data_IF_957346531315
#
_entry.id   IF_957346531315
#
_cell.length_a   1.000
_cell.length_b   1.000
_cell.length_c   1.000
_cell.angle_alpha   90.00
_cell.angle_beta   90.00
_cell.angle_gamma   90.00
#
_symmetry.space_group_name_H-M   'P 1'
#
loop_
_entity.id
_entity.type
_entity.pdbx_description
1 polymer ?
#
# COMPACT_ATOMS: atom_id res chain seq x y z
N UNK A 1 -27.70 24.35 68.52
CA UNK A 1 -27.99 22.98 67.37
C UNK A 1 -27.71 24.03 66.18
N UNK A 2 -26.44 24.17 65.53
CA UNK A 2 -26.83 25.16 64.38
C UNK A 2 -25.65 24.18 63.17
N UNK A 3 -26.78 24.34 62.09
CA UNK A 3 -26.34 23.40 61.43
C UNK A 3 -25.46 23.64 59.88
N UNK A 4 -24.39 23.02 59.35
CA UNK A 4 -24.02 23.51 58.47
C UNK A 4 -24.74 22.97 57.13
N UNK A 5 -24.94 23.68 56.18
CA UNK A 5 -25.67 23.03 54.69
C UNK A 5 -23.99 23.49 53.98
N UNK A 6 -23.43 22.19 53.80
CA UNK A 6 -22.52 22.30 52.71
C UNK A 6 -23.32 22.42 50.76
N UNK A 7 -22.91 22.95 50.23
CA UNK A 7 -23.25 23.10 48.83
C UNK A 7 -22.56 22.33 48.17
N UNK A 8 -22.58 21.40 47.30
CA UNK A 8 -21.79 20.63 46.68
C UNK A 8 -21.82 21.08 45.50
N UNK A 9 -21.10 21.72 44.67
CA UNK A 9 -21.00 22.36 43.29
C UNK A 9 -20.51 21.25 41.98
N UNK A 10 -21.73 20.76 41.89
CA UNK A 10 -20.89 19.96 40.67
C UNK A 10 -21.31 20.38 39.06
N UNK A 11 -19.63 20.41 38.82
CA UNK A 11 -18.98 20.87 37.38
C UNK A 11 -18.79 20.21 36.46
N UNK A 12 -20.17 20.88 35.73
CA UNK A 12 -20.52 19.66 34.18
C UNK A 12 -19.40 20.43 33.84
N UNK A 13 -18.89 18.83 33.33
CA UNK A 13 -17.51 18.54 32.31
C UNK A 13 -18.24 18.76 31.27
N UNK A 14 -18.72 19.93 30.50
CA UNK A 14 -18.78 20.09 28.79
C UNK A 14 -18.34 19.02 27.50
N UNK A 15 -18.81 18.20 27.67
CA UNK A 15 -17.72 17.12 26.88
C UNK A 15 -18.22 18.15 25.27
N UNK A 16 -16.43 18.01 24.95
CA UNK A 16 -16.96 18.36 23.50
C UNK A 16 -17.27 17.61 23.03
N UNK A 17 -18.20 17.94 21.67
CA UNK A 17 -18.42 17.30 20.73
C UNK A 17 -17.75 16.49 20.09
N UNK A 18 -17.35 15.31 19.97
CA UNK A 18 -16.79 14.70 18.91
C UNK A 18 -16.91 14.78 17.78
N UNK A 19 -15.45 15.50 17.10
CA UNK A 19 -15.76 15.76 15.60
C UNK A 19 -16.53 14.67 14.74
N UNK A 20 -17.11 14.76 14.17
CA UNK A 20 -18.00 14.21 13.18
C UNK A 20 -16.49 13.77 12.23
N UNK A 21 -16.62 12.51 12.24
CA UNK A 21 -15.80 12.02 11.50
C UNK A 21 -15.57 12.31 10.08
N UNK A 22 -14.40 13.00 9.76
CA UNK A 22 -14.43 12.79 8.21
C UNK A 22 -15.00 12.07 7.30
N UNK A 23 -16.30 12.16 6.55
CA UNK A 23 -16.81 10.98 5.77
C UNK A 23 -16.45 11.07 4.37
N UNK A 24 -15.49 11.73 4.03
CA UNK A 24 -14.65 11.82 3.10
C UNK A 24 -14.12 10.85 2.49
N UNK A 25 -13.70 10.17 1.53
CA UNK A 25 -13.09 9.26 1.42
C UNK A 25 -11.68 8.98 0.82
N UNK A 26 -10.73 8.91 1.53
CA UNK A 26 -9.16 8.93 1.87
C UNK A 26 -8.73 8.48 0.76
N UNK A 27 -7.74 8.78 -0.11
CA UNK A 27 -7.09 8.48 -1.36
C UNK A 27 -5.61 8.28 -1.15
N UNK A 28 -4.94 7.71 -1.60
CA UNK A 28 -3.44 7.12 -1.27
C UNK A 28 -2.54 7.35 -2.81
N UNK A 29 -2.00 8.31 -2.61
CA UNK A 29 -1.12 8.55 -3.69
C UNK A 29 0.07 8.37 -3.63
N UNK A 30 0.64 7.07 -4.43
CA UNK A 30 1.57 6.07 -3.86
C UNK A 30 2.71 5.95 -4.65
N UNK A 31 4.23 7.00 -4.72
CA UNK A 31 5.11 6.46 -5.36
C UNK A 31 5.79 5.56 -5.45
N UNK A 32 5.96 4.89 -6.81
CA UNK A 32 5.74 3.89 -7.45
C UNK A 32 7.68 3.72 -7.11
N UNK A 33 8.01 2.40 -6.92
CA UNK A 33 9.39 1.76 -7.30
C UNK A 33 9.99 2.88 -5.93
N UNK A 34 10.19 2.97 -5.19
CA UNK A 34 10.81 3.70 -4.00
C UNK A 34 11.80 3.05 -3.47
N UNK A 35 13.20 2.36 -4.30
CA UNK A 35 14.26 1.11 -3.82
C UNK A 35 15.10 2.14 -3.49
N UNK A 36 15.23 3.52 -3.28
CA UNK A 36 16.41 4.05 -2.59
C UNK A 36 16.17 5.07 -1.39
N UNK A 37 16.97 5.36 -0.67
CA UNK A 37 17.09 6.19 0.72
C UNK A 37 16.41 7.77 -0.14
N UNK A 38 17.54 8.35 -1.25
CA UNK A 38 16.82 9.26 -1.82
C UNK A 38 15.47 9.66 -2.37
N UNK A 39 14.96 8.33 -2.47
CA UNK A 39 13.55 8.44 -3.09
C UNK A 39 12.31 8.20 -1.82
N UNK A 40 12.57 7.82 -1.08
CA UNK A 40 11.85 8.33 0.26
C UNK A 40 11.43 9.58 0.25
N UNK A 41 12.49 10.70 0.50
CA UNK A 41 13.10 12.02 0.53
C UNK A 41 12.04 12.41 -0.44
N UNK A 42 12.46 12.29 -1.73
CA UNK A 42 11.64 12.70 -2.88
C UNK A 42 10.52 12.29 -2.76
N UNK A 43 9.64 11.19 -2.53
CA UNK A 43 8.96 10.53 -2.58
C UNK A 43 7.79 11.86 -1.29
N UNK A 44 7.90 11.70 -0.31
CA UNK A 44 7.88 13.14 0.72
C UNK A 44 7.87 14.21 0.30
N UNK A 45 8.98 14.88 -0.18
CA UNK A 45 8.77 15.77 -0.58
C UNK A 45 7.93 16.87 -1.93
N UNK A 46 7.32 15.44 -2.70
CA UNK A 46 6.26 15.66 -3.97
C UNK A 46 4.90 15.23 -3.23
N UNK A 47 4.58 15.06 -1.75
CA UNK A 47 3.57 15.20 -1.01
C UNK A 47 2.79 13.49 -1.25
N UNK A 48 3.34 12.93 -1.56
CA UNK A 48 2.76 11.16 -1.27
C UNK A 48 2.82 10.53 -0.34
N UNK A 49 1.84 10.18 0.20
CA UNK A 49 1.11 10.02 1.31
C UNK A 49 1.44 8.72 1.40
N UNK A 50 1.70 7.16 0.36
CA UNK A 50 2.36 5.88 0.33
C UNK A 50 3.26 5.72 -0.12
N UNK A 51 4.29 5.10 -0.18
CA UNK A 51 5.22 4.26 -1.02
C UNK A 51 4.72 3.11 -1.30
N UNK A 52 5.44 2.72 -2.54
CA UNK A 52 5.73 1.17 -2.70
C UNK A 52 7.03 0.62 -3.09
N UNK A 53 7.65 -0.45 -2.63
CA UNK A 53 9.10 -0.48 -2.20
C UNK A 53 8.81 -1.58 -2.41
N UNK A 54 10.22 -2.18 -3.47
CA UNK A 54 10.42 -3.43 -4.46
C UNK A 54 11.08 -3.77 -3.27
N UNK A 55 11.02 -5.55 -3.12
CA UNK A 55 11.43 -5.99 -2.15
C UNK A 55 12.11 -7.28 -2.54
N UNK A 56 13.54 -7.47 -2.07
CA UNK A 56 14.14 -8.80 -3.09
C UNK A 56 14.58 -9.54 -1.37
N UNK A 57 14.33 -11.21 -1.50
CA UNK A 57 15.06 -11.51 -0.48
C UNK A 57 16.77 -12.18 -1.00
N UNK A 58 17.63 -12.16 0.43
CA UNK A 58 19.10 -12.51 0.32
C UNK A 58 19.59 -13.29 1.04
N UNK A 59 19.94 -14.56 1.00
CA UNK A 59 20.22 -15.57 1.71
C UNK A 59 21.33 -15.54 2.35
N UNK A 60 22.37 -14.45 1.57
CA UNK A 60 23.49 -14.04 2.33
C UNK A 60 23.91 -12.66 1.89
N UNK A 61 23.73 -11.84 3.43
CA UNK A 61 23.69 -12.07 4.39
C UNK A 61 22.35 -12.27 5.17
N UNK A 62 21.61 -12.59 4.72
CA UNK A 62 20.70 -13.21 5.36
C UNK A 62 19.33 -11.70 5.79
N UNK A 63 18.78 -11.12 4.67
CA UNK A 63 18.25 -10.19 4.91
C UNK A 63 17.61 -9.32 3.31
N UNK A 64 16.62 -8.43 3.43
CA UNK A 64 16.08 -7.82 2.68
C UNK A 64 16.58 -7.15 2.15
N UNK A 65 16.65 -6.46 0.89
CA UNK A 65 16.87 -5.31 0.31
C UNK A 65 15.64 -4.77 -0.79
N UNK A 66 15.80 -2.93 -0.85
CA UNK A 66 14.58 -2.79 -2.15
C UNK A 66 15.61 -2.45 -2.78
N UNK A 67 14.46 -3.41 -4.36
CA UNK A 67 15.00 -4.00 -5.01
C UNK A 67 14.46 -4.03 -6.31
N UNK A 68 14.14 -4.05 -7.51
CA UNK A 68 12.76 -4.21 -7.99
C UNK A 68 13.24 -5.95 -8.58
N UNK A 69 14.39 -5.58 -9.38
CA UNK A 69 14.90 -6.72 -10.23
C UNK A 69 15.76 -7.77 -9.76
N UNK A 70 14.83 -8.40 -9.04
CA UNK A 70 15.44 -9.65 -8.06
C UNK A 70 16.51 -10.34 -9.12
N UNK A 71 17.35 -10.77 -8.87
CA UNK A 71 18.43 -11.71 -9.12
C UNK A 71 18.37 -12.63 -8.48
N UNK A 72 17.41 -13.86 -8.61
CA UNK A 72 16.94 -14.32 -7.63
C UNK A 72 18.78 -15.57 -7.41
N UNK A 73 19.03 -15.57 -6.32
CA UNK A 73 19.95 -16.22 -5.98
C UNK A 73 21.79 -15.31 -6.36
N UNK A 74 22.18 -14.19 -7.04
CA UNK A 74 23.03 -13.42 -7.33
C UNK A 74 23.72 -12.58 -6.15
N UNK A 75 25.38 -12.09 -6.07
CA UNK A 75 26.34 -11.66 -5.43
C UNK A 75 25.91 -10.14 -5.81
N UNK A 76 25.35 -9.41 -7.11
CA UNK A 76 24.74 -8.09 -6.99
C UNK A 76 24.26 -7.34 -5.77
N UNK A 77 24.03 -7.28 -5.29
CA UNK A 77 23.77 -5.97 -4.00
C UNK A 77 23.31 -4.65 -4.71
N UNK A 78 22.35 -4.55 -5.00
CA UNK A 78 21.81 -2.77 -5.58
C UNK A 78 20.95 -2.20 -4.78
N UNK A 79 20.49 -2.51 -4.11
CA UNK A 79 19.56 -1.55 -3.26
C UNK A 79 20.24 -1.56 -1.98
N UNK A 80 19.71 -0.48 -1.07
CA UNK A 80 20.10 -0.66 0.22
C UNK A 80 18.93 -1.58 0.87
N UNK A 81 19.85 -1.66 1.91
CA UNK A 81 19.09 -2.61 3.19
C UNK A 81 17.73 -2.31 3.66
N UNK A 82 16.28 -3.40 3.45
CA UNK A 82 15.48 -2.64 4.08
C UNK A 82 15.34 -2.12 5.27
N UNK A 83 16.58 -2.28 6.53
CA UNK A 83 16.36 -1.70 7.92
C UNK A 83 16.86 -0.03 7.35
N UNK A 84 17.52 0.01 6.47
CA UNK A 84 17.78 1.42 6.07
C UNK A 84 16.91 1.94 5.74
N UNK A 85 16.32 1.35 4.88
CA UNK A 85 14.83 2.00 4.38
C UNK A 85 13.96 2.39 5.19
N UNK A 86 13.72 1.44 6.43
CA UNK A 86 12.85 1.77 7.43
C UNK A 86 13.38 2.76 8.33
N UNK A 87 14.60 2.97 8.55
CA UNK A 87 15.18 3.93 9.50
C UNK A 87 15.15 5.32 9.16
N UNK A 88 15.15 5.55 7.54
CA UNK A 88 14.67 6.80 6.70
C UNK A 88 13.31 7.40 6.73
N UNK A 89 12.61 6.19 6.69
CA UNK A 89 11.05 6.46 6.79
C UNK A 89 10.87 7.25 8.12
N UNK A 90 11.29 6.42 9.11
CA UNK A 90 10.66 6.78 10.64
C UNK A 90 11.54 7.41 10.89
N UNK A 91 12.53 8.09 10.13
CA UNK A 91 13.36 9.67 10.74
C UNK A 91 12.18 10.84 10.23
N UNK A 92 12.03 10.51 8.96
CA UNK A 92 10.47 11.35 8.48
C UNK A 92 9.55 11.38 9.29
N UNK A 93 9.03 10.13 9.92
CA UNK A 93 7.83 10.28 10.81
C UNK A 93 8.25 10.95 12.25
N UNK A 94 8.99 10.12 12.57
CA UNK A 94 9.78 11.57 13.89
C UNK A 94 10.00 13.24 13.72
N UNK A 95 10.11 13.43 12.49
CA UNK A 95 9.86 14.89 11.87
C UNK A 95 8.62 15.43 11.67
N UNK A 96 7.83 14.74 11.65
CA UNK A 96 6.28 15.03 11.67
C UNK A 96 5.70 15.01 10.26
N UNK A 97 7.03 14.11 9.08
CA UNK A 97 6.25 13.68 7.53
C UNK A 97 6.31 12.12 7.65
N UNK A 98 5.03 12.03 8.44
CA UNK A 98 4.97 10.14 8.49
C UNK A 98 3.95 9.94 7.00
N UNK A 99 4.51 8.65 6.96
CA UNK A 99 3.54 8.04 5.55
C UNK A 99 2.34 7.24 5.84
N UNK A 100 1.01 7.13 5.13
CA UNK A 100 -0.16 6.39 5.57
C UNK A 100 0.20 4.77 5.08
N UNK A 101 1.09 4.69 4.30
CA UNK A 101 0.99 3.66 3.99
C UNK A 101 2.70 3.17 3.32
N UNK A 102 2.65 2.24 3.30
CA UNK A 102 4.10 1.53 2.74
C UNK A 102 3.47 0.12 2.16
N UNK A 103 3.47 0.06 0.84
CA UNK A 103 3.39 -1.02 -0.08
C UNK A 103 5.01 -2.04 -0.28
N UNK A 104 4.74 -3.63 0.44
CA UNK A 104 5.92 -3.93 -0.29
C UNK A 104 5.73 -4.92 -1.12
N UNK A 105 6.14 -4.35 -2.48
CA UNK A 105 6.21 -5.62 -3.29
C UNK A 105 7.13 -6.87 -3.25
N UNK A 106 6.63 -7.95 -3.06
CA UNK A 106 7.45 -9.22 -2.24
C UNK A 106 7.93 -9.98 -3.65
N UNK A 107 9.01 -9.67 -4.25
CA UNK A 107 9.31 -10.13 -5.80
C UNK A 107 9.72 -11.62 -5.50
N UNK A 108 10.36 -11.98 -4.33
CA UNK A 108 11.06 -13.29 -3.89
C UNK A 108 10.44 -14.53 -2.95
N UNK A 109 8.87 -14.16 -2.49
CA UNK A 109 8.47 -14.71 -1.57
C UNK A 109 8.92 -16.11 -0.56
N UNK A 110 9.29 -17.09 -1.52
CA UNK A 110 9.49 -18.57 -1.60
C UNK A 110 10.75 -18.73 -1.46
N UNK A 111 12.03 -17.89 -1.51
CA UNK A 111 13.39 -17.77 -1.65
C UNK A 111 13.67 -18.36 -0.81
N UNK A 112 13.81 -17.51 0.84
CA UNK A 112 14.12 -18.10 2.27
C UNK A 112 13.04 -18.79 2.70
N UNK A 113 13.44 -19.56 3.54
CA UNK A 113 12.49 -20.41 4.97
C UNK A 113 12.55 -19.89 6.35
N UNK A 114 11.60 -19.68 6.80
CA UNK A 114 11.08 -19.18 8.36
C UNK A 114 12.46 -20.11 9.10
N UNK A 115 12.84 -21.31 9.13
CA UNK A 115 13.37 -22.12 9.89
C UNK A 115 14.87 -21.79 9.93
N UNK A 116 15.56 -21.73 8.65
CA UNK A 116 16.41 -22.13 7.66
C UNK A 116 17.17 -21.06 7.47
N UNK A 117 16.47 -19.36 6.78
CA UNK A 117 16.97 -18.33 7.22
C UNK A 117 15.79 -17.02 7.01
N UNK A 118 15.76 -17.32 8.19
CA UNK A 118 14.42 -15.76 9.23
C UNK A 118 14.21 -14.56 8.33
N UNK A 119 15.66 -14.10 8.47
CA UNK A 119 16.08 -12.74 8.06
C UNK A 119 15.30 -12.10 6.39
N UNK A 120 16.10 -13.20 5.69
CA UNK A 120 15.13 -13.07 4.15
C UNK A 120 13.92 -13.29 3.59
N UNK A 121 13.54 -14.50 5.00
CA UNK A 121 11.97 -15.11 4.80
C UNK A 121 10.71 -13.74 5.05
N UNK A 122 9.94 -13.97 4.67
CA UNK A 122 8.86 -12.80 4.85
C UNK A 122 8.56 -12.80 5.82
N UNK A 123 8.25 -14.09 7.08
CA UNK A 123 8.43 -13.70 8.16
C UNK A 123 9.20 -12.92 9.14
N UNK A 124 10.22 -12.74 8.69
CA UNK A 124 11.62 -11.74 8.73
C UNK A 124 11.11 -10.59 7.88
N UNK A 125 10.64 -10.27 7.35
CA UNK A 125 9.87 -9.36 6.57
C UNK A 125 9.04 -8.32 7.22
N UNK A 126 8.08 -9.12 7.78
CA UNK A 126 7.38 -8.58 8.74
C UNK A 126 7.74 -8.71 10.32
N UNK A 127 8.44 -9.44 10.42
CA UNK A 127 9.25 -8.93 11.70
C UNK A 127 10.00 -7.05 11.81
N UNK A 128 10.88 -7.02 10.49
CA UNK A 128 11.34 -5.67 10.62
C UNK A 128 9.60 -4.44 10.30
N UNK A 129 8.75 -4.78 9.84
CA UNK A 129 8.28 -4.09 9.01
C UNK A 129 7.10 -3.65 10.80
N UNK A 130 7.33 -4.22 11.80
CA UNK A 130 6.58 -4.12 13.34
C UNK A 130 7.17 -3.00 13.55
N UNK A 131 8.16 -2.10 13.26
CA UNK A 131 8.92 -0.90 13.10
C UNK A 131 7.99 0.04 12.58
N UNK A 132 7.39 -0.20 11.26
CA UNK A 132 6.72 0.31 10.92
C UNK A 132 5.42 1.17 11.49
N UNK A 133 4.79 -0.43 12.03
CA UNK A 133 3.31 -0.36 12.28
C UNK A 133 3.22 0.17 13.75
N UNK A 134 4.61 0.07 14.73
CA UNK A 134 4.68 0.34 16.35
C UNK A 134 4.86 2.38 15.65
N UNK A 135 4.61 2.92 14.66
CA UNK A 135 5.01 4.36 14.30
C UNK A 135 3.50 4.57 13.76
N UNK A 136 2.58 3.70 13.52
CA UNK A 136 1.33 3.94 13.24
C UNK A 136 1.07 4.22 11.63
N UNK A 137 2.24 3.35 10.94
CA UNK A 137 2.15 3.38 9.37
C UNK A 137 1.45 2.03 9.01
N UNK A 138 0.45 2.08 7.93
CA UNK A 138 0.23 0.94 7.49
C UNK A 138 1.23 -0.08 6.42
N UNK A 139 1.30 -1.09 6.50
CA UNK A 139 1.80 -1.88 6.10
C UNK A 139 1.06 -3.21 4.61
N UNK A 140 1.67 -2.94 3.46
CA UNK A 140 1.06 -3.60 2.72
C UNK A 140 1.67 -4.59 2.08
N UNK A 141 1.53 -5.98 2.11
CA UNK A 141 2.10 -7.35 1.50
C UNK A 141 1.69 -7.40 0.14
N UNK A 142 2.03 -7.23 -0.72
CA UNK A 142 2.00 -7.10 -1.90
C UNK A 142 3.17 -8.76 -2.62
N UNK A 143 1.77 -9.60 -3.17
CA UNK A 143 2.06 -10.60 -4.20
C UNK A 143 2.06 -10.71 -5.46
N UNK A 144 2.69 -11.15 -6.24
CA UNK A 144 2.82 -10.96 -7.95
C UNK A 144 2.95 -12.24 -7.64
N UNK A 145 2.03 -12.67 -9.27
CA UNK A 145 2.01 -14.67 -9.14
C UNK A 145 3.51 -14.52 -10.45
N UNK A 146 4.21 -13.91 -9.75
CA UNK A 146 5.69 -13.88 -10.87
C UNK A 146 5.89 -15.46 -10.66
N UNK A 147 6.44 -16.13 -10.23
CA UNK A 147 6.47 -17.95 -9.98
C UNK A 147 5.62 -18.60 -9.70
N UNK A 148 5.35 -19.57 -10.58
CA UNK A 148 3.91 -20.71 -10.29
C UNK A 148 4.45 -21.92 -10.10
N UNK A 149 4.16 -22.78 -10.23
CA UNK A 149 4.47 -24.69 -9.64
C UNK A 149 4.00 -25.07 -8.50
N UNK A 150 5.02 -25.51 -7.90
CA UNK A 150 4.73 -26.23 -6.91
C UNK A 150 4.83 -25.45 -5.28
N UNK A 151 5.75 -24.26 -5.66
CA UNK A 151 5.61 -23.40 -4.54
C UNK A 151 5.68 -21.62 -5.39
N UNK A 152 3.93 -21.43 -5.58
CA UNK A 152 3.33 -20.28 -6.51
C UNK A 152 4.14 -19.08 -5.18
N UNK A 153 3.91 -18.30 -6.18
CA UNK A 153 4.08 -16.86 -4.80
C UNK A 153 2.84 -16.88 -4.17
N UNK A 154 1.57 -16.43 -4.58
CA UNK A 154 0.33 -16.80 -3.85
C UNK A 154 -0.37 -18.12 -3.53
N UNK A 155 -0.04 -18.46 -1.87
CA UNK A 155 -0.54 -19.55 -1.55
C UNK A 155 0.83 -20.45 -1.34
N UNK A 156 2.01 -20.13 -1.53
CA UNK A 156 2.96 -20.64 -1.52
C UNK A 156 3.79 -20.22 0.44
N UNK A 157 5.31 -21.16 0.42
CA UNK A 157 5.67 -20.40 1.80
C UNK A 157 5.58 -19.15 2.24
N UNK A 158 5.85 -18.44 1.84
CA UNK A 158 5.83 -16.48 1.84
C UNK A 158 4.77 -15.97 2.31
N UNK A 159 3.53 -16.44 1.43
CA UNK A 159 2.25 -16.18 1.64
C UNK A 159 1.56 -16.86 3.20
N UNK A 160 1.32 -17.96 3.30
CA UNK A 160 1.67 -18.93 4.43
C UNK A 160 1.88 -18.29 5.51
N UNK A 161 3.18 -17.59 5.06
CA UNK A 161 3.96 -17.25 6.60
C UNK A 161 3.44 -16.09 6.94
N UNK A 162 2.18 -15.38 6.30
CA UNK A 162 1.23 -13.80 6.81
C UNK A 162 0.15 -14.15 7.50
N UNK A 163 -0.59 -16.03 7.06
CA UNK A 163 -1.27 -16.20 7.24
C UNK A 163 -1.73 -16.46 8.87
N UNK A 164 -3.01 -15.66 9.57
CA UNK A 164 -3.27 -15.32 10.73
C UNK A 164 -2.13 -14.62 11.84
N UNK A 165 -1.77 -14.09 11.23
CA UNK A 165 -0.56 -13.11 12.01
C UNK A 165 -0.39 -11.75 11.65
N UNK A 166 -1.48 -11.34 10.43
CA UNK A 166 -1.48 -9.93 9.86
C UNK A 166 -2.41 -9.50 11.32
N UNK A 167 -1.64 -7.78 11.22
CA UNK A 167 -1.93 -7.16 12.47
C UNK A 167 -3.15 -5.78 11.95
N UNK A 168 -3.56 -5.13 13.21
CA UNK A 168 -4.73 -4.25 12.80
C UNK A 168 -3.92 -2.78 11.63
N UNK A 169 -2.88 -2.87 11.41
CA UNK A 169 -2.42 -1.71 10.24
C UNK A 169 -1.72 -2.75 9.18
N UNK A 170 -1.82 -4.02 9.13
CA UNK A 170 -1.37 -4.51 8.27
C UNK A 170 -2.23 -5.44 6.69
N UNK A 171 -2.17 -5.49 6.11
CA UNK A 171 -2.80 -5.87 4.67
C UNK A 171 -1.88 -6.80 3.80
N UNK A 172 -2.65 -7.43 2.97
CA UNK A 172 -1.97 -8.29 2.05
C UNK A 172 -2.70 -8.11 0.54
N UNK A 173 -2.19 -8.01 -0.71
CA UNK A 173 -2.52 -7.91 -1.99
C UNK A 173 -2.14 -9.10 -2.69
N UNK A 174 -2.87 -8.89 -3.64
CA UNK A 174 -2.58 -9.99 -4.91
C UNK A 174 -3.22 -8.94 -6.11
N UNK A 175 -2.29 -9.06 -7.51
CA UNK A 175 -2.76 -8.45 -8.62
C UNK A 175 -3.34 -9.19 -9.26
N UNK A 176 -4.45 -8.50 -9.94
CA UNK A 176 -5.28 -9.67 -10.94
C UNK A 176 -6.69 -9.04 -11.59
N UNK A 177 -7.43 -9.45 -11.96
CA UNK A 177 -8.87 -8.95 -12.29
C UNK A 177 -9.46 -9.49 -10.93
N UNK A 178 -10.99 -8.96 -10.91
CA UNK A 178 -11.63 -9.09 -9.46
C UNK A 178 -12.14 -11.20 -9.50
N UNK A 179 -12.01 -11.49 -10.59
CA UNK A 179 -12.47 -12.82 -9.93
C UNK A 179 -10.97 -13.57 -9.63
N UNK A 180 -9.69 -13.30 -10.58
CA UNK A 180 -8.66 -13.91 -10.21
C UNK A 180 -7.55 -13.20 -9.11
N UNK A 181 -8.30 -12.47 -8.12
CA UNK A 181 -8.30 -12.02 -6.90
C UNK A 181 -9.04 -12.15 -5.99
N UNK A 182 -10.57 -12.68 -6.12
CA UNK A 182 -11.39 -13.01 -4.93
C UNK A 182 -11.17 -14.57 -5.43
N UNK A 183 -10.59 -15.39 -6.39
CA UNK A 183 -9.94 -16.95 -6.63
C UNK A 183 -8.88 -17.43 -5.52
N UNK A 184 -7.94 -16.40 -5.72
CA UNK A 184 -6.69 -16.27 -4.78
C UNK A 184 -7.19 -16.86 -3.22
N UNK A 185 -7.69 -15.44 -2.76
CA UNK A 185 -7.98 -15.43 -1.38
C UNK A 185 -8.94 -16.94 -1.20
N UNK A 186 -9.72 -16.97 -2.20
CA UNK A 186 -10.88 -18.31 -1.63
C UNK A 186 -9.97 -19.56 -1.88
N UNK A 187 -8.63 -19.65 -2.92
CA UNK A 187 -8.17 -20.78 -2.67
C UNK A 187 -6.93 -21.11 -1.37
N UNK A 188 -6.67 -19.96 -0.86
CA UNK A 188 -5.05 -19.47 -0.11
C UNK A 188 -5.72 -18.67 0.90
N UNK A 189 -6.66 -18.08 0.78
CA UNK A 189 -7.13 -16.86 2.06
C UNK A 189 -7.75 -16.74 3.37
N UNK A 190 -7.42 -18.35 3.33
CA UNK A 190 -8.63 -18.67 4.57
C UNK A 190 -8.21 -17.87 5.98
N UNK A 191 -7.13 -17.79 6.11
CA UNK A 191 -5.70 -16.70 7.29
C UNK A 191 -5.89 -15.61 6.85
N UNK A 192 -6.31 -15.05 6.26
CA UNK A 192 -6.72 -13.36 5.78
C UNK A 192 -8.18 -12.76 6.07
N UNK A 193 -8.49 -12.25 7.04
CA UNK A 193 -9.62 -11.67 7.10
C UNK A 193 -9.95 -10.62 6.33
N UNK A 194 -11.30 -10.81 5.55
CA UNK A 194 -11.94 -9.83 4.21
C UNK A 194 -11.16 -8.25 4.81
N UNK A 195 -11.45 -8.33 5.74
CA UNK A 195 -10.92 -6.09 6.15
C UNK A 195 -8.94 -6.16 5.87
N UNK A 196 -8.63 -7.67 5.32
CA UNK A 196 -7.39 -7.54 5.36
C UNK A 196 -7.05 -7.66 3.91
N UNK A 197 -7.73 -7.74 2.93
CA UNK A 197 -7.51 -8.83 1.47
C UNK A 197 -7.44 -7.36 0.66
N UNK A 198 -6.48 -6.78 0.08
CA UNK A 198 -6.60 -5.99 -1.04
C UNK A 198 -6.66 -6.57 -2.08
N UNK A 199 -7.14 -6.14 -3.21
CA UNK A 199 -6.92 -6.00 -4.69
C UNK A 199 -5.89 -4.97 -4.76
N UNK A 200 -5.12 -5.63 -6.07
CA UNK A 200 -4.69 -4.45 -6.93
C UNK A 200 -4.59 -4.88 -8.65
N UNK A 201 -4.65 -4.04 -9.41
CA UNK A 201 -4.46 -4.45 -10.75
C UNK A 201 -4.00 -2.71 -11.32
N UNK A 202 -3.36 -2.94 -12.67
CA UNK A 202 -2.55 -2.13 -13.04
C UNK A 202 -1.68 -2.89 -14.29
N UNK A 203 -1.02 -2.12 -15.02
CA UNK A 203 0.14 -2.06 -16.06
C UNK A 203 1.04 -1.19 -15.71
N UNK A 204 2.44 -1.43 -15.89
CA UNK A 204 3.30 -0.49 -15.75
C UNK A 204 3.54 0.47 -17.69
N UNK A 205 2.22 -0.16 -18.12
CA UNK A 205 1.67 1.21 -19.37
C UNK A 205 0.39 0.96 -18.87
N UNK A 206 -0.04 2.01 -17.85
CA UNK A 206 -1.71 1.85 -17.65
C UNK A 206 -2.37 2.28 -19.05
N UNK A 207 -2.14 2.03 -19.97
CA UNK A 207 -2.97 2.61 -21.02
C UNK A 207 -3.47 1.11 -21.78
N UNK A 208 -2.56 -0.04 -21.74
CA UNK A 208 -3.17 -1.43 -22.15
C UNK A 208 -4.14 -2.15 -21.14
N UNK A 209 -4.95 -2.45 -22.36
CA UNK A 209 -6.62 -2.94 -21.38
C UNK A 209 -6.99 -1.58 -20.46
N UNK A 210 -6.89 -0.81 -20.39
CA UNK A 210 -7.32 -0.16 -19.34
C UNK A 210 -9.18 0.39 -19.19
N UNK A 211 -9.42 0.16 -20.42
CA UNK A 211 -10.99 0.21 -21.37
C UNK A 211 -11.33 1.71 -20.63
N UNK A 212 -12.74 2.08 -19.94
CA UNK A 212 -13.60 3.68 -19.45
C UNK A 212 -14.44 3.19 -18.45
N UNK A 213 -14.07 2.05 -17.67
CA UNK A 213 -15.07 1.77 -16.42
C UNK A 213 -16.25 1.53 -16.60
N UNK A 214 -17.07 1.11 -18.11
CA UNK A 214 -18.24 0.34 -18.25
C UNK A 214 -18.48 -1.11 -19.05
N UNK A 215 -17.20 -1.23 -19.35
CA UNK A 215 -17.53 -2.98 -19.92
C UNK A 215 -17.74 -3.98 -19.71
N UNK A 216 -18.34 -4.76 -19.75
CA UNK A 216 -18.59 -6.15 -19.34
C UNK A 216 -17.55 -7.01 -19.19
N UNK A 217 -16.52 -6.68 -20.19
CA UNK A 217 -14.75 -7.84 -20.58
C UNK A 217 -14.14 -7.12 -19.04
N UNK A 218 -12.88 -7.58 -19.18
CA UNK A 218 -11.60 -7.89 -18.26
C UNK A 218 -11.02 -6.39 -18.67
N UNK A 219 -11.17 -5.21 -18.65
CA UNK A 219 -10.65 -4.10 -18.57
C UNK A 219 -9.86 -3.57 -17.08
N UNK A 220 -8.85 -3.31 -17.05
CA UNK A 220 -8.21 -2.35 -15.81
C UNK A 220 -9.47 -1.37 -15.05
N UNK A 221 -9.84 -0.50 -15.38
CA UNK A 221 -11.19 -0.05 -14.78
C UNK A 221 -12.06 -0.39 -14.61
N UNK A 222 -12.62 -1.68 -15.34
CA UNK A 222 -13.98 -1.86 -14.93
C UNK A 222 -13.76 -3.17 -14.12
N UNK A 223 -12.38 -4.02 -13.94
CA UNK A 223 -12.02 -4.81 -12.66
C UNK A 223 -12.16 -4.10 -11.47
N UNK A 224 -11.59 -3.10 -11.41
CA UNK A 224 -11.06 -2.37 -10.32
C UNK A 224 -12.56 -2.01 -10.09
N UNK A 225 -13.40 -1.18 -10.68
CA UNK A 225 -14.74 -0.75 -10.36
C UNK A 225 -15.42 -1.82 -8.92
N UNK A 226 -15.33 -3.31 -9.89
CA UNK A 226 -16.06 -4.42 -9.31
C UNK A 226 -15.14 -4.44 -8.24
N UNK A 227 -13.90 -4.70 -7.88
CA UNK A 227 -12.67 -4.79 -7.01
C UNK A 227 -13.82 -3.94 -5.42
N UNK A 228 -14.18 -2.45 -5.98
CA UNK A 228 -14.23 -1.15 -5.08
C UNK A 228 -15.75 -1.70 -4.83
N UNK A 229 -16.87 -2.31 -5.70
CA UNK A 229 -18.20 -2.89 -4.90
C UNK A 229 -17.98 -3.85 -3.85
N UNK A 230 -17.03 -5.04 -4.44
CA UNK A 230 -16.26 -5.88 -3.13
C UNK A 230 -16.25 -5.25 -2.01
N UNK A 231 -15.57 -4.51 -1.87
CA UNK A 231 -14.92 -3.53 -1.02
C UNK A 231 -16.04 -2.97 -0.03
N UNK A 232 -16.61 -2.38 -0.55
CA UNK A 232 -17.83 -1.53 -0.53
C UNK A 232 -19.11 -2.59 0.71
N UNK A 233 -19.12 -3.82 -0.18
CA UNK A 233 -19.48 -4.94 0.45
C UNK A 233 -18.88 -5.62 1.31
N UNK A 234 -17.23 -5.49 2.24
CA UNK A 234 -16.96 -5.46 2.66
C UNK A 234 -16.23 -6.55 2.97
N UNK A 235 -15.97 -7.70 1.49
CA UNK A 235 -15.17 -8.49 1.28
C UNK A 235 -13.98 -7.96 0.60
N UNK A 236 -13.67 -6.87 0.19
CA UNK A 236 -12.25 -6.48 0.56
C UNK A 236 -12.16 -5.57 1.31
N UNK A 237 -10.75 -4.74 1.89
CA UNK A 237 -10.08 -4.09 2.82
C UNK A 237 -10.26 -2.90 1.64
N UNK A 238 -9.52 -2.74 0.47
CA UNK A 238 -9.37 -1.93 -0.48
C UNK A 238 -9.27 -2.00 -1.55
N UNK A 239 -9.23 -1.31 -2.94
CA UNK A 239 -8.59 -1.66 -4.19
C UNK A 239 -7.78 -0.33 -4.75
N UNK A 240 -6.57 -0.80 -5.21
CA UNK A 240 -5.21 -0.08 -5.76
C UNK A 240 -4.92 -0.35 -7.00
N UNK A 241 -4.76 0.55 -7.75
CA UNK A 241 -3.80 0.80 -9.33
C UNK A 241 -2.51 1.20 -9.19
N UNK A 242 -1.88 0.42 -10.58
CA UNK A 242 -0.89 1.17 -10.94
C UNK A 242 -0.66 0.81 -12.48
N UNK A 243 0.49 1.74 -12.85
CA UNK A 243 1.05 2.57 -12.76
C UNK A 243 0.71 4.12 -13.44
N UNK A 244 0.61 4.98 -13.24
CA UNK A 244 0.00 6.18 -13.66
C UNK A 244 1.84 7.46 -14.06
N UNK A 245 1.90 7.37 -15.01
CA UNK A 245 2.83 9.06 -14.84
C UNK A 245 1.98 10.17 -15.04
N UNK A 246 3.20 11.46 -15.26
CA UNK A 246 2.57 12.80 -15.10
C UNK A 246 1.82 12.87 -16.53
N UNK A 247 1.59 12.32 -17.26
CA UNK A 247 0.80 12.22 -18.70
C UNK A 247 -0.34 12.04 -19.01
N UNK A 248 -0.87 11.09 -17.42
CA UNK A 248 -2.15 10.33 -17.71
C UNK A 248 -3.37 10.67 -16.55
N UNK A 249 -3.61 12.10 -16.84
CA UNK A 249 -4.71 12.52 -15.72
C UNK A 249 -5.68 12.28 -16.14
N UNK A 250 -6.27 11.88 -17.62
CA UNK A 250 -7.77 10.91 -18.13
C UNK A 250 -7.87 9.42 -17.29
N UNK A 251 -6.72 8.61 -17.19
CA UNK A 251 -6.65 7.44 -16.39
C UNK A 251 -6.76 7.27 -15.22
N UNK A 252 -6.04 8.56 -14.25
CA UNK A 252 -6.13 9.29 -12.57
C UNK A 252 -7.48 9.31 -12.53
N UNK A 253 -8.24 10.13 -13.41
CA UNK A 253 -9.57 10.58 -13.16
C UNK A 253 -10.40 8.89 -13.15
N UNK A 254 -10.07 8.55 -13.87
CA UNK A 254 -10.95 7.08 -14.16
C UNK A 254 -11.40 6.28 -13.29
N UNK A 255 -9.48 6.23 -12.87
CA UNK A 255 -9.38 5.31 -11.65
C UNK A 255 -10.09 6.00 -10.40
N UNK A 256 -9.94 6.67 -9.87
CA UNK A 256 -11.01 7.80 -8.96
C UNK A 256 -11.98 8.17 -8.83
N UNK A 257 -12.55 8.86 -9.84
CA UNK A 257 -13.74 8.68 -10.25
C UNK A 257 -14.74 7.53 -10.22
N UNK A 258 -14.39 6.60 -11.23
CA UNK A 258 -15.09 6.01 -11.90
C UNK A 258 -15.20 4.66 -10.98
N UNK A 259 -13.42 3.76 -11.19
CA UNK A 259 -13.35 2.58 -10.79
C UNK A 259 -13.22 2.81 -9.41
N UNK A 260 -13.67 3.64 -8.29
CA UNK A 260 -13.55 4.46 -7.20
C UNK A 260 -12.25 3.67 -6.00
N UNK A 261 -10.73 3.27 -7.09
CA UNK A 261 -9.90 2.97 -6.36
C UNK A 261 -9.48 3.79 -5.35
N UNK A 262 -9.10 3.17 -3.99
CA UNK A 262 -8.16 4.17 -2.83
C UNK A 262 -7.44 4.35 -3.03
N UNK A 263 -6.26 4.50 -3.51
CA UNK A 263 -4.89 4.65 -3.99
C UNK A 263 -4.35 4.26 -5.53
N UNK A 264 -3.62 5.42 -5.59
CA UNK A 264 -2.71 5.08 -7.31
C UNK A 264 -1.67 5.25 -7.01
N UNK A 265 -0.65 4.62 -7.31
CA UNK A 265 0.93 4.11 -7.89
C UNK A 265 1.27 4.96 -8.86
N UNK A 266 2.08 5.91 -8.44
CA UNK A 266 2.30 6.78 -9.46
C UNK A 266 3.82 7.48 -9.12
N UNK A 267 4.51 7.59 -10.81
CA UNK A 267 5.81 7.90 -11.25
C UNK A 267 6.29 7.74 -12.11
N UNK A 268 7.52 6.90 -12.48
CA UNK A 268 7.86 6.39 -13.64
C UNK A 268 7.36 5.14 -14.16
N UNK A 269 6.56 5.45 -15.52
CA UNK A 269 6.38 4.07 -15.78
C UNK A 269 6.71 3.83 -17.10
N UNK A 270 6.05 2.87 -18.22
CA UNK A 270 6.51 2.68 -19.71
C UNK A 270 7.03 3.84 -20.47
N UNK A 271 5.73 4.85 -20.32
CA UNK A 271 6.14 6.17 -21.31
C UNK A 271 7.29 6.72 -21.20
N UNK A 272 8.09 6.89 -19.66
CA UNK A 272 8.67 7.55 -19.52
C UNK A 272 10.04 6.64 -19.15
N UNK A 273 9.58 5.64 -19.14
CA UNK A 273 11.00 4.65 -18.88
C UNK A 273 10.67 4.00 -17.50
N UNK A 274 10.49 2.55 -17.33
CA UNK A 274 10.42 2.62 -15.37
C UNK A 274 11.99 2.34 -14.83
N UNK A 275 11.72 3.14 -14.12
CA UNK A 275 13.36 3.36 -13.01
C UNK A 275 12.67 3.59 -11.29
N UNK A 276 13.72 3.20 -10.52
CA UNK A 276 13.75 4.34 -9.21
C UNK A 276 12.97 5.58 -9.46
N UNK A 277 12.34 5.84 -8.21
CA UNK A 277 11.92 7.34 -8.16
C UNK A 277 12.81 8.30 -7.46
N UNK A 278 13.11 8.83 -8.11
CA UNK A 278 13.74 10.19 -7.89
C UNK A 278 13.48 11.81 -7.50
N UNK A 279 13.86 12.52 -7.37
CA UNK A 279 13.41 14.36 -7.18
C UNK A 279 12.69 14.97 -8.60
N UNK A 280 13.07 13.96 -9.39
CA UNK A 280 12.79 14.75 -10.91
C UNK A 280 11.15 15.02 -11.02
N UNK A 281 11.07 16.06 -11.67
CA UNK A 281 9.88 16.53 -12.30
C UNK A 281 8.63 15.66 -12.82
N UNK A 282 8.99 14.78 -13.64
CA UNK A 282 8.06 13.48 -13.68
C UNK A 282 7.32 13.04 -12.56
N UNK A 283 8.38 12.82 -11.40
CA UNK A 283 7.62 11.85 -10.27
C UNK A 283 6.98 12.69 -9.73
N UNK A 284 7.47 14.07 -9.60
CA UNK A 284 6.59 15.41 -8.78
C UNK A 284 5.49 15.63 -9.19
N UNK A 285 5.12 15.52 -10.88
CA UNK A 285 3.78 16.02 -11.16
C UNK A 285 2.78 14.26 -11.60
N UNK A 286 3.36 13.28 -11.95
CA UNK A 286 2.92 12.08 -11.65
C UNK A 286 2.08 12.14 -10.20
N UNK A 287 2.80 11.95 -9.11
CA UNK A 287 1.77 12.45 -7.96
C UNK A 287 0.91 13.17 -7.50
N UNK A 288 1.59 14.84 -8.03
CA UNK A 288 0.72 16.04 -8.09
C UNK A 288 -0.88 15.58 -8.65
N UNK A 289 -0.61 14.74 -9.78
CA UNK A 289 -2.22 14.31 -10.87
C UNK A 289 -2.88 14.37 -9.69
N UNK A 290 -2.53 12.88 -8.93
CA UNK A 290 -3.34 12.42 -7.94
C UNK A 290 -4.20 13.51 -7.12
N UNK A 291 -3.22 13.96 -6.51
CA UNK A 291 -3.50 15.02 -5.31
C UNK A 291 -4.09 15.84 -5.93
N UNK A 292 -4.08 16.74 -7.05
CA UNK A 292 -4.88 17.62 -7.76
C UNK A 292 -5.94 16.96 -7.83
N UNK A 293 -6.74 16.25 -8.29
CA UNK A 293 -7.55 15.23 -8.81
C UNK A 293 -8.18 15.25 -7.44
N UNK A 294 -7.99 14.84 -6.18
CA UNK A 294 -8.28 14.95 -4.52
C UNK A 294 -9.08 16.11 -4.68
N UNK A 295 -7.91 17.40 -4.47
CA UNK A 295 -8.16 18.83 -4.63
C UNK A 295 -9.85 19.18 -5.24
N UNK A 296 -9.80 19.19 -6.63
CA UNK A 296 -11.26 19.25 -7.08
C UNK A 296 -12.04 18.63 -6.66
N UNK A 297 -12.19 17.46 -6.12
CA UNK A 297 -12.83 16.69 -5.60
C UNK A 297 -13.00 16.65 -4.03
N UNK A 298 -12.70 17.98 -3.44
CA UNK A 298 -12.33 18.24 -2.05
C UNK A 298 -13.57 17.75 -1.13
N UNK A 299 -14.70 17.92 -1.94
CA UNK A 299 -16.30 17.45 -0.91
C UNK A 299 -16.34 16.19 -1.18
N UNK A 300 -15.72 15.38 -1.90
CA UNK A 300 -16.37 13.93 -1.26
C UNK A 300 -14.52 12.87 -1.12
N UNK A 301 -13.80 13.53 -1.76
CA UNK A 301 -12.73 13.03 -1.40
C UNK A 301 -11.92 14.06 -0.75
N UNK A 302 -10.59 13.70 -0.29
CA UNK A 302 -9.79 13.86 0.64
C UNK A 302 -8.10 13.20 0.29
N UNK A 303 -6.77 13.66 0.75
CA UNK A 303 -5.82 12.87 0.99
C UNK A 303 -5.70 11.67 1.75
N UNK A 304 -5.40 10.73 2.08
CA UNK A 304 -5.38 9.96 3.42
C UNK A 304 -4.00 10.59 4.50
N UNK A 305 -4.59 10.27 5.53
CA UNK A 305 -3.61 11.07 6.63
C UNK A 305 -3.22 9.93 7.59
N UNK A 306 -2.48 9.67 8.47
CA UNK A 306 -2.29 8.90 9.07
C UNK A 306 -2.78 8.31 10.33
N UNK A 307 -4.08 8.89 10.34
CA UNK A 307 -5.20 8.42 10.90
C UNK A 307 -6.13 7.77 11.01
N UNK A 308 -6.23 7.92 9.02
CA UNK A 308 -6.69 6.87 8.36
C UNK A 308 -6.47 5.19 8.00
N UNK A 309 -7.65 4.18 8.11
CA UNK A 309 -7.03 3.02 7.75
C UNK A 309 -8.06 2.42 6.67
N UNK A 310 -6.85 1.97 5.78
CA UNK A 310 -7.13 0.96 5.01
C UNK A 310 -7.85 -0.32 5.47
N UNK A 311 -7.15 -1.17 6.47
CA UNK A 311 -7.49 -2.18 6.30
C UNK A 311 -8.16 -2.36 7.92
N UNK A 312 -9.68 -3.04 7.70
CA UNK A 312 -10.78 -2.61 8.80
C UNK A 312 -11.19 -4.14 8.77
#
# INVERSE_FOLDING_TARGET
>A
MAALCATIGATALAATPAAAADGRHPVYAIAHRVDTLAGVDAALGHGANGIEVDVCAWWNPNEWRAYHDCSSAGDNRLGPSFDSMIDRILSHAGAGRRLSLVWLDIKDPNYCGEQENRGCSVAGLRDKAQRLTAAGIQVLYGFYEYHGGSTPDVGGRGWKSLEGRLGALEGITTTGTRDQVRGAFDRSGSGFPAGRRVMDYGDSDITKGFGNCTEPAHNTCAELKKGAADRDAGQLAATLSWTTTYNDPWYVDKLLGEGRVDGVIAGYGAFTGVREYDDGWQCANAVALVRDWVNRHGGTHRMATPGDRLFR
#
